data_IF_773254306420
#
_entry.id   IF_773254306420
#
_cell.length_a   1.000
_cell.length_b   1.000
_cell.length_c   1.000
_cell.angle_alpha   90.00
_cell.angle_beta   90.00
_cell.angle_gamma   90.00
#
_symmetry.space_group_name_H-M   'P 1'
#
loop_
_entity.id
_entity.type
_entity.pdbx_description
1 polymer ?
#
# COMPACT_ATOMS: atom_id res chain seq x y z
N UNK A 1 -6.95 52.25 40.42
CA UNK A 1 -7.20 51.89 38.79
C UNK A 1 -7.69 50.08 39.63
N UNK A 2 -9.12 50.18 40.12
CA UNK A 2 -9.64 49.19 40.56
C UNK A 2 -9.83 48.26 39.59
N UNK A 3 -9.34 47.09 39.43
CA UNK A 3 -9.72 46.16 39.03
C UNK A 3 -11.08 45.39 39.45
N UNK A 4 -12.23 45.96 38.79
CA UNK A 4 -13.19 44.95 38.91
C UNK A 4 -13.48 43.54 39.01
N UNK A 5 -13.46 42.62 40.17
CA UNK A 5 -13.55 41.47 40.09
C UNK A 5 -14.79 41.18 39.35
N UNK A 6 -14.90 40.46 37.90
CA UNK A 6 -15.60 39.74 37.11
C UNK A 6 -16.78 38.50 38.05
N UNK A 7 -18.19 38.69 38.24
CA UNK A 7 -18.67 38.13 38.93
C UNK A 7 -19.06 36.63 38.12
N UNK A 8 -18.73 35.76 38.36
CA UNK A 8 -18.97 34.64 37.23
C UNK A 8 -20.62 34.20 36.79
N UNK A 9 -21.36 35.26 37.71
CA UNK A 9 -23.26 34.81 37.94
C UNK A 9 -23.32 35.57 36.44
N UNK A 10 -22.78 36.82 36.33
CA UNK A 10 -22.81 37.70 35.17
C UNK A 10 -22.14 37.23 33.65
N UNK A 11 -21.09 36.09 33.79
CA UNK A 11 -20.83 35.27 32.72
C UNK A 11 -22.17 34.58 32.11
N UNK A 12 -22.45 34.82 30.57
CA UNK A 12 -23.65 34.14 29.78
C UNK A 12 -22.80 32.75 29.39
N UNK A 13 -22.72 31.80 30.61
CA UNK A 13 -22.13 30.79 30.07
C UNK A 13 -22.58 29.75 29.37
N UNK A 14 -24.01 29.83 28.72
CA UNK A 14 -24.54 28.95 28.17
C UNK A 14 -24.43 29.56 26.62
N UNK A 15 -24.38 30.79 26.44
CA UNK A 15 -24.13 31.04 24.86
C UNK A 15 -22.46 31.00 24.33
N UNK A 16 -21.49 31.60 25.76
CA UNK A 16 -20.20 30.93 25.42
C UNK A 16 -20.07 29.07 25.21
N UNK A 17 -20.68 28.63 26.21
CA UNK A 17 -20.49 27.27 25.47
C UNK A 17 -21.20 26.52 23.82
N UNK A 18 -21.93 27.37 23.51
CA UNK A 18 -22.66 27.00 22.52
C UNK A 18 -21.31 27.77 21.32
N UNK A 19 -21.30 28.73 21.64
CA UNK A 19 -20.85 29.13 20.23
C UNK A 19 -19.34 28.78 20.09
N UNK A 20 -18.32 28.16 21.63
CA UNK A 20 -17.54 27.51 21.18
C UNK A 20 -17.19 26.32 20.59
N UNK A 21 -18.78 25.98 21.03
CA UNK A 21 -18.94 24.35 20.48
C UNK A 21 -19.37 24.39 19.18
N UNK A 22 -19.60 25.57 18.54
CA UNK A 22 -19.73 25.49 17.27
C UNK A 22 -18.84 25.62 16.54
N UNK A 23 -17.70 26.78 16.82
CA UNK A 23 -16.28 27.12 16.30
C UNK A 23 -15.59 25.75 16.67
N UNK A 24 -15.79 24.75 17.39
CA UNK A 24 -14.53 23.85 17.23
C UNK A 24 -15.16 22.45 16.31
N UNK A 25 -16.94 22.88 15.83
CA UNK A 25 -17.29 21.96 14.98
C UNK A 25 -17.21 22.29 13.72
N UNK A 26 -17.02 23.63 13.09
CA UNK A 26 -16.55 24.61 12.06
C UNK A 26 -15.25 23.85 11.81
N UNK A 27 -14.40 24.07 12.96
CA UNK A 27 -12.64 23.95 12.77
C UNK A 27 -12.66 22.04 12.44
N UNK A 28 -13.41 21.16 13.13
CA UNK A 28 -13.58 19.98 12.72
C UNK A 28 -14.02 19.34 11.10
N UNK A 29 -14.55 20.25 10.55
CA UNK A 29 -15.15 19.66 9.46
C UNK A 29 -14.21 20.82 8.40
N UNK A 30 -13.78 21.67 8.85
CA UNK A 30 -12.46 22.21 7.94
C UNK A 30 -11.63 21.34 7.83
N UNK A 31 -10.70 20.94 8.88
CA UNK A 31 -10.00 19.65 8.77
C UNK A 31 -10.27 18.44 8.15
N UNK A 32 -11.59 18.03 8.21
CA UNK A 32 -12.24 17.06 7.81
C UNK A 32 -12.63 17.08 6.01
N UNK A 33 -13.15 18.38 5.92
CA UNK A 33 -12.80 18.73 4.31
C UNK A 33 -11.07 18.74 3.21
N UNK A 34 -10.26 19.36 4.43
CA UNK A 34 -8.85 19.36 3.82
C UNK A 34 -7.83 17.77 3.79
N UNK A 35 -8.65 16.90 4.81
CA UNK A 35 -7.59 15.71 4.63
C UNK A 35 -8.41 15.05 3.71
N UNK A 36 -9.77 15.39 3.33
CA UNK A 36 -10.28 14.52 2.17
C UNK A 36 -10.17 15.23 0.70
N UNK A 37 -9.77 16.63 0.65
CA UNK A 37 -8.83 17.04 -0.72
C UNK A 37 -7.76 16.55 -0.76
N UNK A 38 -6.79 16.41 0.62
CA UNK A 38 -5.56 15.99 0.32
C UNK A 38 -5.31 14.61 0.21
N UNK A 39 -5.93 13.82 0.78
CA UNK A 39 -6.21 12.11 0.53
C UNK A 39 -6.96 11.58 -1.13
N UNK A 40 -7.63 12.83 -1.62
CA UNK A 40 -8.32 13.19 -2.97
C UNK A 40 -7.15 12.81 -4.17
N UNK A 41 -6.34 14.24 -3.91
CA UNK A 41 -5.30 13.88 -4.79
C UNK A 41 -4.02 13.71 -4.32
N UNK A 42 -4.13 12.59 -3.23
CA UNK A 42 -2.75 11.45 -3.12
C UNK A 42 -2.93 10.11 -3.88
N UNK A 43 -1.87 10.45 -3.99
CA UNK A 43 -1.94 8.47 -5.18
C UNK A 43 -2.51 7.33 -4.46
N UNK A 44 -3.89 6.82 -5.26
CA UNK A 44 -4.27 5.84 -4.12
C UNK A 44 -5.40 6.35 -3.64
N UNK A 45 -5.72 7.54 -3.30
CA UNK A 45 -6.91 8.04 -2.62
C UNK A 45 -6.24 7.74 -0.43
N UNK A 46 -4.83 7.74 -0.54
CA UNK A 46 -4.60 7.60 0.66
C UNK A 46 -3.00 8.81 1.09
N UNK A 47 -3.19 9.33 2.22
CA UNK A 47 -1.93 9.96 2.39
C UNK A 47 -0.96 9.41 2.83
N UNK A 48 0.40 9.57 2.24
CA UNK A 48 1.97 9.31 1.88
C UNK A 48 2.12 8.44 2.76
N UNK A 49 2.01 8.86 3.96
CA UNK A 49 2.47 8.27 5.32
C UNK A 49 1.43 6.82 6.03
N UNK A 50 0.11 6.73 5.33
CA UNK A 50 -0.89 5.67 6.09
C UNK A 50 -0.68 4.76 4.52
N UNK A 51 -0.13 4.83 3.29
CA UNK A 51 0.05 4.26 2.29
C UNK A 51 1.03 3.68 2.44
N UNK A 52 2.16 3.91 3.13
CA UNK A 52 3.81 3.66 3.00
C UNK A 52 3.26 2.41 4.18
N UNK A 53 2.30 2.92 5.43
CA UNK A 53 2.44 1.74 6.38
C UNK A 53 1.35 0.35 6.30
N UNK A 54 0.29 0.86 5.46
CA UNK A 54 -0.82 -0.05 5.03
C UNK A 54 -0.35 -1.56 4.34
N UNK A 55 0.41 -0.27 3.15
CA UNK A 55 0.96 -1.34 1.67
C UNK A 55 2.32 -2.42 2.76
N UNK A 56 3.21 -1.92 3.38
CA UNK A 56 4.01 -2.71 3.96
C UNK A 56 4.12 -3.83 5.10
N UNK A 57 2.82 -3.51 5.77
CA UNK A 57 1.80 -4.22 6.52
C UNK A 57 1.71 -5.41 5.80
N UNK A 58 0.70 -4.80 4.93
CA UNK A 58 0.00 -6.00 3.80
C UNK A 58 1.00 -6.90 2.82
N UNK A 59 2.32 -6.29 2.84
CA UNK A 59 3.69 -7.12 2.37
C UNK A 59 4.28 -8.10 3.20
N UNK A 60 4.23 -7.61 4.73
CA UNK A 60 4.57 -8.48 5.20
C UNK A 60 3.30 -9.84 5.11
N UNK A 61 2.42 -9.35 5.32
CA UNK A 61 1.22 -10.66 5.38
C UNK A 61 1.23 -11.79 4.59
N UNK A 62 1.25 -10.68 2.93
CA UNK A 62 1.54 -11.70 1.97
C UNK A 62 2.71 -12.52 1.43
N UNK A 63 3.73 -11.59 2.07
CA UNK A 63 5.28 -12.11 1.92
C UNK A 63 4.78 -13.61 3.06
N UNK A 64 4.68 -13.24 3.71
CA UNK A 64 4.77 -14.24 5.12
C UNK A 64 4.01 -15.31 4.38
N UNK A 65 2.71 -15.50 4.25
CA UNK A 65 1.74 -16.40 3.74
C UNK A 65 2.39 -17.76 2.36
N UNK A 66 3.26 -16.45 1.19
CA UNK A 66 4.24 -16.81 0.40
C UNK A 66 4.95 -17.71 0.88
N UNK A 67 5.58 -17.61 1.77
CA UNK A 67 7.55 -17.89 2.79
C UNK A 67 6.84 -19.11 3.20
N UNK A 68 5.39 -18.82 4.02
CA UNK A 68 4.39 -20.30 4.79
C UNK A 68 4.66 -21.44 3.93
N UNK A 69 3.39 -21.24 2.56
CA UNK A 69 3.59 -22.10 1.60
C UNK A 69 4.28 -22.56 1.18
N UNK A 70 5.63 -21.65 0.51
CA UNK A 70 7.06 -22.71 0.08
C UNK A 70 7.66 -22.88 1.18
N UNK A 71 7.73 -22.48 2.50
CA UNK A 71 8.33 -23.63 3.90
C UNK A 71 7.83 -24.74 4.06
N UNK A 72 6.56 -24.84 3.88
CA UNK A 72 6.17 -25.85 4.27
C UNK A 72 6.40 -27.27 3.19
N UNK A 73 6.20 -26.88 1.82
CA UNK A 73 6.66 -27.83 0.47
C UNK A 73 7.70 -28.06 0.55
N UNK A 74 9.09 -27.44 0.90
CA UNK A 74 10.45 -27.61 1.12
C UNK A 74 10.86 -28.51 1.66
N UNK A 75 10.28 -28.24 3.33
CA UNK A 75 9.92 -28.82 4.45
C UNK A 75 9.28 -30.68 4.55
N UNK A 76 8.50 -30.34 3.94
CA UNK A 76 7.67 -31.67 3.45
C UNK A 76 8.52 -32.64 2.72
N UNK A 77 9.25 -32.20 1.43
CA UNK A 77 9.95 -32.89 0.92
C UNK A 77 11.45 -33.44 1.22
N UNK A 78 12.18 -32.33 2.21
CA UNK A 78 13.27 -32.51 2.73
C UNK A 78 12.69 -33.80 3.79
N UNK A 79 11.53 -33.84 4.94
CA UNK A 79 11.34 -34.51 5.58
C UNK A 79 11.11 -36.29 4.87
N UNK A 80 10.40 -36.04 3.98
CA UNK A 80 9.99 -37.30 2.90
C UNK A 80 11.70 -37.85 2.42
N UNK A 81 12.43 -37.41 2.34
CA UNK A 81 13.68 -37.62 1.21
C UNK A 81 14.86 -38.12 2.41
N UNK A 82 14.77 -37.00 3.71
CA UNK A 82 15.39 -37.81 4.96
C UNK A 82 14.75 -39.39 5.54
N UNK A 83 13.58 -39.30 5.27
CA UNK A 83 12.59 -40.97 6.39
C UNK A 83 12.48 -41.77 4.90
N UNK A 84 12.72 -41.70 3.82
CA UNK A 84 12.11 -42.67 3.12
C UNK A 84 12.69 -44.27 2.92
N UNK A 85 13.49 -44.42 3.66
CA UNK A 85 14.09 -45.69 4.41
C UNK A 85 13.42 -46.09 5.53
N UNK A 86 12.82 -45.20 6.31
CA UNK A 86 11.71 -45.52 7.46
C UNK A 86 10.18 -45.26 7.43
N UNK A 87 10.02 -45.62 6.57
CA UNK A 87 8.27 -45.74 6.50
C UNK A 87 7.74 -46.33 7.10
N UNK A 88 6.50 -45.86 7.55
CA UNK A 88 5.78 -46.35 8.34
C UNK A 88 5.29 -47.87 8.20
N UNK A 89 5.69 -49.41 9.08
CA UNK A 89 4.89 -50.47 8.86
C UNK A 89 3.60 -50.32 9.85
N UNK A 90 3.74 -50.16 10.83
CA UNK A 90 2.82 -50.48 11.66
C UNK A 90 1.42 -48.79 12.18
N UNK A 91 0.17 -49.22 12.45
CA UNK A 91 -0.45 -48.24 12.56
C UNK A 91 -0.29 -46.89 13.56
N UNK A 92 0.44 -47.68 14.42
CA UNK A 92 1.00 -46.78 15.89
C UNK A 92 2.23 -45.53 14.95
N UNK A 93 3.13 -46.57 14.17
CA UNK A 93 4.10 -45.51 13.67
C UNK A 93 3.87 -44.94 12.55
N UNK A 94 2.48 -44.86 12.24
CA UNK A 94 1.79 -44.23 10.90
C UNK A 94 1.45 -42.62 11.47
N UNK A 95 0.52 -42.84 12.92
CA UNK A 95 0.31 -41.74 13.79
C UNK A 95 1.80 -40.77 14.15
N UNK A 96 2.58 -41.60 14.54
CA UNK A 96 3.84 -40.35 14.80
C UNK A 96 4.68 -40.27 13.99
N UNK A 97 4.75 -40.74 13.10
CA UNK A 97 5.53 -40.63 11.58
C UNK A 97 4.68 -38.66 11.47
N UNK A 98 3.42 -39.22 10.71
CA UNK A 98 2.75 -38.01 10.81
C UNK A 98 2.61 -36.79 11.91
N UNK A 99 2.52 -36.87 12.87
CA UNK A 99 2.77 -36.08 14.08
C UNK A 99 3.94 -35.22 13.78
N UNK A 100 5.21 -36.25 13.88
CA UNK A 100 6.38 -35.68 13.72
C UNK A 100 6.58 -34.55 12.27
N UNK A 101 6.31 -34.98 11.36
CA UNK A 101 6.09 -34.58 10.15
C UNK A 101 5.37 -32.68 10.05
N UNK A 102 4.46 -32.92 10.86
CA UNK A 102 3.41 -31.98 10.68
C UNK A 102 4.19 -30.81 11.73
N UNK A 103 5.24 -31.34 12.65
CA UNK A 103 5.93 -30.20 13.52
C UNK A 103 6.98 -29.87 12.73
N UNK A 104 7.57 -30.68 12.10
CA UNK A 104 8.96 -30.29 11.18
C UNK A 104 8.17 -28.86 10.29
N UNK A 105 7.50 -29.53 9.31
CA UNK A 105 6.66 -28.85 8.30
C UNK A 105 6.59 -27.48 9.23
N UNK A 106 5.73 -27.31 9.83
CA UNK A 106 5.10 -26.49 10.89
C UNK A 106 6.27 -24.91 11.15
N UNK A 107 7.37 -26.01 12.03
CA UNK A 107 8.46 -25.58 12.27
C UNK A 107 9.28 -24.40 11.42
N UNK A 108 9.53 -25.16 10.24
CA UNK A 108 10.28 -24.30 9.40
C UNK A 108 9.50 -23.48 8.54
N UNK A 109 7.78 -23.48 8.13
CA UNK A 109 7.28 -22.80 7.41
C UNK A 109 7.00 -21.68 8.47
N UNK A 110 6.79 -21.35 9.51
CA UNK A 110 6.85 -20.63 10.35
C UNK A 110 8.27 -19.63 10.32
N UNK A 111 9.47 -20.47 10.63
CA UNK A 111 10.41 -19.43 9.87
C UNK A 111 10.36 -18.67 8.96
N UNK A 112 10.42 -19.29 8.01
CA UNK A 112 10.23 -18.98 6.34
C UNK A 112 9.50 -18.09 6.27
N UNK A 113 7.82 -17.95 6.95
CA UNK A 113 7.39 -16.92 6.92
C UNK A 113 7.70 -15.51 7.19
N UNK A 114 8.12 -15.94 8.51
CA UNK A 114 8.62 -14.45 8.71
C UNK A 114 9.79 -13.95 8.29
N UNK A 115 10.97 -14.73 7.87
CA UNK A 115 11.96 -14.15 6.88
C UNK A 115 11.57 -13.43 5.42
N UNK A 116 10.63 -14.33 4.71
CA UNK A 116 9.78 -13.70 3.69
C UNK A 116 8.98 -12.45 3.66
N UNK A 117 8.42 -12.43 5.09
CA UNK A 117 7.21 -11.68 5.19
C UNK A 117 7.94 -9.97 5.75
N UNK A 118 8.89 -10.17 6.28
CA UNK A 118 10.07 -9.37 6.53
C UNK A 118 10.39 -8.63 5.65
N UNK A 119 11.14 -9.53 4.46
CA UNK A 119 12.18 -8.96 3.42
C UNK A 119 11.15 -8.33 2.03
N UNK A 120 9.57 -8.98 2.54
CA UNK A 120 8.63 -8.60 0.82
C UNK A 120 8.34 -6.89 1.76
N UNK A 121 7.52 -6.88 3.25
CA UNK A 121 7.18 -5.41 3.65
C UNK A 121 8.28 -4.50 3.50
N UNK A 122 9.47 -4.37 3.99
CA UNK A 122 10.92 -4.05 4.28
C UNK A 122 10.76 -3.64 2.87
N UNK A 123 10.94 -4.11 1.78
CA UNK A 123 11.39 -3.73 0.44
C UNK A 123 10.04 -3.17 -0.58
N UNK A 124 8.40 -3.44 0.03
CA UNK A 124 7.65 -2.48 -0.29
C UNK A 124 7.42 -0.88 0.23
N UNK A 125 7.85 -1.08 1.42
CA UNK A 125 7.79 0.10 2.34
C UNK A 125 9.10 1.32 1.65
N UNK A 126 9.93 0.49 1.48
CA UNK A 126 11.29 1.19 0.48
C UNK A 126 11.00 1.53 -0.67
N UNK A 127 10.30 0.93 -1.51
CA UNK A 127 9.64 1.37 -2.94
C UNK A 127 8.73 2.35 -2.47
N UNK A 128 7.82 2.10 -1.41
CA UNK A 128 6.44 3.08 -1.76
C UNK A 128 7.06 4.83 -1.03
N UNK A 129 8.32 4.22 -0.01
CA UNK A 129 9.06 5.95 0.60
C UNK A 129 9.51 6.65 -0.85
N UNK A 130 10.66 5.73 -1.38
CA UNK A 130 10.97 6.55 -2.53
C UNK A 130 9.93 6.85 -3.30
N UNK A 131 9.01 6.36 -3.51
CA UNK A 131 8.02 7.25 -4.27
C UNK A 131 7.66 8.08 -3.78
N UNK A 132 7.17 8.48 -3.10
CA UNK A 132 6.81 9.16 -2.02
C UNK A 132 7.52 10.83 -1.84
N UNK A 133 9.10 10.46 -2.17
CA UNK A 133 10.22 11.40 -2.41
C UNK A 133 10.08 11.72 -3.52
N UNK A 134 10.36 11.06 -4.72
CA UNK A 134 9.95 11.57 -6.08
C UNK A 134 8.90 12.02 -6.36
N UNK A 135 7.50 12.16 -6.04
CA UNK A 135 6.67 12.50 -6.28
C UNK A 135 6.45 14.05 -5.50
N UNK A 136 7.13 13.93 -4.65
CA UNK A 136 7.49 15.46 -3.84
C UNK A 136 8.77 16.46 -4.44
N UNK A 137 9.67 15.63 -5.08
CA UNK A 137 10.57 16.25 -5.60
C UNK A 137 10.67 17.00 -6.96
N UNK A 138 9.73 16.11 -8.15
CA UNK A 138 9.22 16.11 -9.34
C UNK A 138 7.87 16.94 -8.92
N UNK A 139 7.12 16.88 -8.21
CA UNK A 139 6.01 17.93 -8.19
C UNK A 139 4.62 17.02 -8.83
N UNK A 140 5.16 15.78 -9.94
CA UNK A 140 4.37 15.40 -10.51
C UNK A 140 4.37 13.68 -10.20
N UNK A 141 2.96 13.28 -10.72
CA UNK A 141 2.87 11.99 -9.95
C UNK A 141 2.44 10.85 -11.41
N UNK A 142 3.28 10.23 -11.63
CA UNK A 142 3.52 9.51 -12.81
C UNK A 142 3.86 8.09 -12.70
N UNK A 143 3.75 7.12 -13.30
CA UNK A 143 3.94 5.80 -13.55
C UNK A 143 6.07 5.76 -13.70
N UNK A 144 6.56 7.24 -14.23
CA UNK A 144 7.98 6.68 -14.03
C UNK A 144 8.35 6.90 -12.71
N UNK A 145 8.00 7.69 -11.60
CA UNK A 145 8.10 7.64 -10.58
C UNK A 145 8.15 6.23 -10.14
N UNK A 146 7.02 5.20 -10.25
CA UNK A 146 7.27 4.12 -9.51
C UNK A 146 7.78 3.30 -10.27
N UNK A 147 8.57 3.35 -11.27
CA UNK A 147 9.39 2.87 -12.02
C UNK A 147 11.46 2.93 -11.41
N UNK A 148 11.51 4.36 -10.76
CA UNK A 148 12.88 4.69 -10.54
C UNK A 148 12.49 4.07 -9.00
N UNK A 149 11.63 3.92 -8.21
CA UNK A 149 11.17 3.72 -6.84
C UNK A 149 11.36 2.03 -7.10
N UNK A 150 10.81 1.09 -7.87
CA UNK A 150 11.24 -0.41 -7.99
C UNK A 150 12.45 -0.21 -8.19
N UNK A 151 13.01 0.56 -9.15
CA UNK A 151 14.47 -0.22 -9.75
C UNK A 151 15.78 0.66 -8.77
N UNK A 152 15.76 1.58 -8.21
CA UNK A 152 16.68 1.96 -7.68
C UNK A 152 17.25 1.52 -6.12
N UNK A 153 16.48 0.57 -5.46
CA UNK A 153 16.64 -0.06 -4.60
C UNK A 153 17.28 -1.73 -4.70
N UNK A 154 16.99 -2.16 -5.91
CA UNK A 154 17.18 -3.12 -7.00
C UNK A 154 18.84 -2.75 -7.42
N UNK A 155 18.86 -1.68 -8.09
CA UNK A 155 20.35 -1.29 -8.41
C UNK A 155 21.05 -1.11 -7.41
N UNK A 156 20.57 -0.61 -5.87
CA UNK A 156 21.39 -0.13 -4.88
C UNK A 156 22.05 -1.79 -4.23
N UNK A 157 21.01 -2.44 -4.55
CA UNK A 157 21.47 -4.04 -3.78
C UNK A 157 22.00 -4.63 -4.68
N UNK A 158 22.49 -4.34 -6.10
CA UNK A 158 23.35 -5.43 -7.15
C UNK A 158 24.45 -4.19 -6.91
N UNK A 159 24.52 -2.61 -6.68
CA UNK A 159 25.96 -2.20 -6.23
C UNK A 159 26.92 -3.19 -4.63
N UNK A 160 25.89 -3.17 -4.06
CA UNK A 160 25.94 -3.54 -2.42
C UNK A 160 26.80 -4.92 -2.32
N UNK A 161 26.15 -5.90 -3.29
CA UNK A 161 26.48 -7.02 -3.19
C UNK A 161 27.21 -7.52 -4.51
N UNK A 162 27.86 -6.52 -5.15
CA UNK A 162 29.14 -6.51 -6.34
C UNK A 162 28.37 -7.75 -7.64
N UNK A 163 27.32 -7.78 -7.81
CA UNK A 163 26.82 -8.79 -8.70
C UNK A 163 27.25 -8.80 -9.96
N UNK A 164 27.35 -9.67 -10.97
CA UNK A 164 27.69 -10.03 -11.81
C UNK A 164 26.70 -9.55 -12.85
N UNK A 165 27.38 -8.80 -13.79
CA UNK A 165 26.59 -8.01 -14.94
C UNK A 165 25.40 -8.95 -15.66
N UNK A 166 25.50 -9.95 -15.56
CA UNK A 166 24.48 -10.63 -16.07
C UNK A 166 23.01 -10.48 -14.94
N UNK A 167 23.10 -10.88 -13.87
CA UNK A 167 22.56 -10.49 -12.25
C UNK A 167 22.38 -9.34 -12.57
N UNK A 168 22.84 -8.25 -12.36
CA UNK A 168 22.52 -6.79 -12.11
C UNK A 168 21.58 -6.64 -13.51
N UNK A 169 21.53 -7.16 -14.83
CA UNK A 169 21.14 -6.49 -15.67
C UNK A 169 19.62 -7.18 -15.39
N UNK A 170 19.47 -8.28 -15.34
CA UNK A 170 18.11 -9.24 -14.62
C UNK A 170 17.46 -8.65 -13.68
N UNK A 171 17.83 -8.39 -12.32
CA UNK A 171 17.83 -7.38 -11.82
C UNK A 171 16.75 -5.99 -11.83
N UNK A 172 17.45 -5.01 -12.45
CA UNK A 172 17.29 -3.52 -13.01
C UNK A 172 15.63 -4.06 -14.04
N UNK A 173 16.11 -5.06 -14.97
CA UNK A 173 14.75 -5.78 -15.74
C UNK A 173 14.15 -5.77 -15.47
N UNK A 174 14.03 -7.09 -14.68
CA UNK A 174 13.11 -7.55 -13.54
C UNK A 174 12.54 -6.30 -13.09
N UNK A 175 13.17 -5.56 -12.13
CA UNK A 175 12.33 -4.69 -11.52
C UNK A 175 11.46 -3.35 -12.36
N UNK A 176 12.09 -3.27 -13.59
CA UNK A 176 11.41 -2.04 -14.39
C UNK A 176 10.85 -2.72 -15.22
N UNK A 177 10.10 -4.13 -15.21
CA UNK A 177 8.84 -4.67 -15.76
C UNK A 177 7.80 -4.52 -14.79
N UNK A 178 8.15 -4.94 -13.59
CA UNK A 178 7.12 -4.93 -12.00
C UNK A 178 6.60 -3.54 -12.20
N UNK A 179 7.88 -1.97 -12.23
CA UNK A 179 7.86 -1.36 -11.60
C UNK A 179 6.64 -0.37 -12.78
N UNK A 180 6.96 -1.26 -14.54
CA UNK A 180 6.07 -0.62 -15.46
C UNK A 180 4.25 -0.69 -15.24
N UNK A 181 4.50 -2.51 -15.22
CA UNK A 181 3.17 -2.41 -14.63
C UNK A 181 2.12 -2.18 -13.56
N UNK A 182 2.75 -2.09 -12.06
CA UNK A 182 2.65 -1.34 -11.08
C UNK A 182 1.99 0.07 -11.80
N UNK A 183 2.81 0.97 -11.96
CA UNK A 183 2.86 2.31 -12.46
C UNK A 183 1.66 2.30 -13.42
N UNK A 184 1.79 1.97 -14.13
CA UNK A 184 0.56 2.22 -15.45
C UNK A 184 -1.09 1.64 -14.62
N UNK A 185 -0.46 0.27 -13.95
CA UNK A 185 -1.88 0.17 -12.82
C UNK A 185 -2.29 1.24 -11.93
N UNK A 186 -1.48 1.97 -11.63
CA UNK A 186 -1.91 2.93 -10.21
C UNK A 186 -2.56 3.90 -10.97
N UNK A 187 -1.74 4.64 -12.39
CA UNK A 187 -2.04 5.47 -12.95
C UNK A 187 -3.76 5.35 -13.84
N UNK A 188 -4.21 3.91 -14.18
CA UNK A 188 -5.20 3.72 -14.39
C UNK A 188 -5.92 3.74 -13.27
N UNK A 189 -6.01 3.49 -12.02
CA UNK A 189 -6.78 3.75 -11.08
C UNK A 189 -6.93 5.22 -10.63
N UNK A 190 -6.30 5.85 -10.55
CA UNK A 190 -6.00 7.17 -10.39
C UNK A 190 -6.66 8.12 -11.69
N UNK A 191 -7.30 7.41 -12.84
CA UNK A 191 -7.80 7.87 -13.90
C UNK A 191 -9.44 8.02 -13.78
N UNK A 192 -9.22 6.22 -13.35
CA UNK A 192 -10.95 5.95 -12.36
C UNK A 192 -11.34 6.75 -11.84
N UNK A 193 -10.44 7.77 -11.23
CA UNK A 193 -11.13 7.91 -9.54
C UNK A 193 -11.02 9.64 -10.12
N UNK A 194 -10.97 10.00 -11.71
CA UNK A 194 -11.02 11.43 -11.97
C UNK A 194 -9.60 12.10 -11.94
N UNK A 195 -8.60 11.44 -11.34
CA UNK A 195 -7.47 12.70 -11.32
C UNK A 195 -6.90 12.49 -12.44
N UNK A 196 -6.02 13.52 -13.09
CA UNK A 196 -5.57 14.04 -14.05
C UNK A 196 -4.47 13.08 -14.28
N UNK A 197 -4.14 12.39 -15.06
CA UNK A 197 -2.80 12.21 -15.60
C UNK A 197 -1.94 12.56 -16.55
N UNK A 198 -1.04 13.40 -16.33
CA UNK A 198 -0.69 14.08 -17.56
C UNK A 198 -0.51 14.09 -18.73
N UNK A 199 0.01 12.81 -19.02
CA UNK A 199 0.88 11.90 -20.29
C UNK A 199 -0.95 11.87 -21.01
N UNK A 200 -1.68 11.21 -20.89
CA UNK A 200 -2.96 11.15 -21.00
C UNK A 200 -3.68 12.30 -21.06
N UNK A 201 -4.08 13.46 -21.35
CA UNK A 201 -4.16 14.59 -21.33
C UNK A 201 -3.54 15.23 -22.31
N UNK A 202 -2.27 15.18 -22.26
CA UNK A 202 -1.60 15.58 -23.11
C UNK A 202 -1.57 15.44 -24.83
N UNK A 203 -1.32 13.59 -24.66
CA UNK A 203 -0.65 12.74 -26.00
C UNK A 203 -2.47 12.31 -26.39
N UNK A 204 -3.05 11.90 -25.34
CA UNK A 204 -4.52 11.34 -25.98
C UNK A 204 -5.28 12.75 -26.06
N UNK A 205 -5.59 13.53 -25.23
CA UNK A 205 -6.86 14.08 -24.90
C UNK A 205 -7.96 13.74 -24.02
N UNK A 206 -7.43 13.05 -23.33
CA UNK A 206 -8.16 12.55 -22.62
C UNK A 206 -8.31 13.14 -21.45
N UNK A 207 -9.47 13.56 -21.05
CA UNK A 207 -9.65 14.38 -19.76
C UNK A 207 -10.13 13.77 -19.06
N UNK A 208 -9.85 13.59 -17.69
CA UNK A 208 -10.65 12.47 -16.58
C UNK A 208 -11.64 13.00 -16.20
N UNK A 209 -12.87 12.50 -15.81
CA UNK A 209 -14.07 12.65 -15.20
C UNK A 209 -14.45 12.47 -13.98
N UNK A 210 -14.81 13.03 -13.46
CA UNK A 210 -15.45 12.71 -11.75
C UNK A 210 -16.72 11.64 -11.99
N UNK A 211 -17.56 10.92 -10.94
CA UNK A 211 -18.59 9.99 -11.72
C UNK A 211 -19.81 10.76 -11.24
N UNK A 212 -19.55 12.12 -10.57
CA UNK A 212 -20.47 13.25 -9.96
C UNK A 212 -20.99 14.09 -11.55
N UNK A 213 -19.40 14.27 -12.09
CA UNK A 213 -20.01 15.07 -13.03
C UNK A 213 -19.96 13.99 -14.38
N UNK A 214 -19.86 12.98 -14.58
CA UNK A 214 -20.11 11.92 -15.40
C UNK A 214 -21.92 12.13 -15.46
N UNK A 215 -22.34 11.55 -13.90
CA UNK A 215 -23.87 11.30 -13.73
C UNK A 215 -24.80 12.97 -14.41
N UNK A 216 -23.46 13.65 -14.08
CA UNK A 216 -24.49 15.21 -14.47
C UNK A 216 -24.72 15.56 -15.72
N UNK A 217 -24.02 14.90 -16.52
CA UNK A 217 -23.52 14.91 -18.04
C UNK A 217 -24.59 14.28 -18.44
N UNK A 218 -24.91 12.95 -17.68
CA UNK A 218 -25.92 12.10 -18.53
C UNK A 218 -27.25 12.79 -17.80
N UNK A 219 -27.60 12.54 -16.92
CA UNK A 219 -28.75 13.49 -16.13
C UNK A 219 -29.18 14.67 -17.18
N UNK A 220 -28.34 15.80 -17.51
CA UNK A 220 -28.09 16.90 -18.19
C UNK A 220 -28.51 16.32 -19.83
N UNK A 221 -28.19 15.46 -20.11
CA UNK A 221 -28.71 14.74 -21.38
C UNK A 221 -29.94 13.80 -21.62
N UNK A 222 -30.28 13.13 -20.79
CA UNK A 222 -31.29 12.65 -20.66
C UNK A 222 -32.87 13.82 -20.79
N UNK A 223 -32.60 15.04 -19.75
CA UNK A 223 -33.35 15.65 -19.91
C UNK A 223 -33.40 16.39 -20.97
N UNK A 224 -32.36 16.72 -22.19
CA UNK A 224 -32.20 17.63 -23.46
C UNK A 224 -33.22 16.21 -24.76
N UNK A 225 -33.26 15.22 -24.45
CA UNK A 225 -33.79 14.24 -25.04
C UNK A 225 -35.72 14.14 -24.68
N UNK A 226 -36.19 14.75 -23.96
CA UNK A 226 -37.53 14.58 -23.76
C UNK A 226 -38.34 15.91 -23.81
N UNK A 227 -37.84 17.20 -24.46
CA UNK A 227 -37.84 18.39 -24.67
C UNK A 227 -38.21 18.00 -26.49
#
# INVERSE_FOLDING_TARGET
MNAGTINPDDLDTGNLNRDTTLEHKQGILEDIQKIHEESYQARLGLPSVARITLFSIGGVMVGGLGGMLGGWTDASLRYLAANSHRLPTSYNGWFFYHKRKTYYCTKNAMANAFKTGFKVGGFVGTMFTIEALLDKIRGQVDFVNTIMAVSLPGFAYTWYYQLSKVQAKEVIHKGGKVGLLLGLSQDAFQFFRGIDVWYLNQWFGIKPMKLSDRLRKYAGEERKGKN
#
